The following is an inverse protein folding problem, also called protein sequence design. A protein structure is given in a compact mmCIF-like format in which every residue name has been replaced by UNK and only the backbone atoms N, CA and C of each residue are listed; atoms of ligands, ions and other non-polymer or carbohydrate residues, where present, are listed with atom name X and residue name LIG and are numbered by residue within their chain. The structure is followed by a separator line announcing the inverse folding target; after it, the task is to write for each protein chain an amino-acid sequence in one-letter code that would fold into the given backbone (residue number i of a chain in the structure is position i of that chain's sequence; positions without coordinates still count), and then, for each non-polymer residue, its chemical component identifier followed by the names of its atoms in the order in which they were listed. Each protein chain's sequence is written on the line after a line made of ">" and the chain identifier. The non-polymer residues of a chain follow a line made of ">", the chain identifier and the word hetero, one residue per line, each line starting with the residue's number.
data_IF_806746769961
#
_entry.id   IF_806746769961
#
_cell.length_a   1.000
_cell.length_b   1.000
_cell.length_c   1.000
_cell.angle_alpha   90.00
_cell.angle_beta   90.00
_cell.angle_gamma   90.00
#
_symmetry.space_group_name_H-M   'P 1'
#
loop_
_entity.id
_entity.type
_entity.pdbx_description
1 polymer ?
#
# COMPACT_ATOMS: atom_id res chain seq x y z
N UNK A 1 -28.02 -3.32 3.44
CA UNK A 1 -27.91 -2.29 3.70
C UNK A 1 -27.13 -1.20 4.31
N UNK A 2 -26.57 -0.07 4.09
CA UNK A 2 -25.02 0.19 4.34
C UNK A 2 -25.65 1.18 5.56
N UNK A 3 -25.03 0.65 6.66
CA UNK A 3 -24.90 2.11 7.81
C UNK A 3 -24.31 3.20 7.13
N UNK A 4 -25.18 4.45 7.16
CA UNK A 4 -24.86 5.75 7.47
C UNK A 4 -23.26 6.32 7.74
N UNK A 5 -22.52 6.03 7.24
CA UNK A 5 -20.82 6.69 7.65
C UNK A 5 -21.05 7.25 8.79
N UNK A 6 -20.98 7.17 10.12
CA UNK A 6 -20.84 7.76 11.52
C UNK A 6 -19.70 8.42 10.90
N UNK A 7 -19.72 10.19 11.16
CA UNK A 7 -18.89 10.98 11.23
C UNK A 7 -17.36 10.07 11.23
N UNK A 8 -16.44 9.46 10.85
CA UNK A 8 -15.20 8.85 11.24
C UNK A 8 -14.41 10.72 12.05
N UNK A 9 -14.12 9.84 13.27
CA UNK A 9 -13.33 10.70 14.39
C UNK A 9 -11.98 10.39 14.49
N UNK A 10 -11.01 10.98 15.09
CA UNK A 10 -9.52 10.63 15.59
C UNK A 10 -9.79 9.34 16.31
N UNK A 11 -9.20 8.08 15.80
CA UNK A 11 -9.31 6.74 16.35
C UNK A 11 -8.28 5.72 15.70
N UNK A 12 -8.76 4.76 16.15
CA UNK A 12 -8.29 3.12 15.60
C UNK A 12 -9.23 2.43 15.84
N UNK A 13 -9.40 1.81 14.24
CA UNK A 13 -10.39 1.15 13.70
C UNK A 13 -9.71 0.01 13.15
N UNK A 14 -10.29 -1.26 13.60
CA UNK A 14 -9.90 -2.94 13.68
C UNK A 14 -10.96 -3.13 12.30
N UNK A 15 -12.07 -2.74 12.31
CA UNK A 15 -12.86 -3.55 11.35
C UNK A 15 -13.43 -2.57 10.23
N UNK A 16 -12.78 -1.49 9.81
CA UNK A 16 -13.48 -0.91 8.71
C UNK A 16 -12.31 -1.15 7.86
N UNK A 17 -13.82 -1.43 6.18
CA UNK A 17 -13.74 -1.74 5.14
C UNK A 17 -12.73 -1.28 4.08
N UNK A 18 -12.53 -1.63 3.41
CA UNK A 18 -11.46 -0.81 2.47
C UNK A 18 -12.49 0.10 1.72
N UNK A 19 -13.24 -0.32 1.14
CA UNK A 19 -14.31 1.01 0.52
C UNK A 19 -14.36 1.99 1.48
N UNK A 20 -14.67 1.70 3.20
CA UNK A 20 -15.01 2.83 3.72
C UNK A 20 -13.39 3.61 3.68
N UNK A 21 -12.87 2.50 4.17
CA UNK A 21 -11.22 3.48 4.38
C UNK A 21 -10.75 4.56 3.29
N UNK A 22 -10.62 4.07 1.93
CA UNK A 22 -10.46 5.09 0.68
C UNK A 22 -11.56 5.65 0.52
N UNK A 23 -13.06 5.81 0.60
CA UNK A 23 -13.88 6.34 0.22
C UNK A 23 -14.28 7.83 2.05
N UNK A 24 -13.53 7.59 2.96
CA UNK A 24 -13.66 8.18 4.17
C UNK A 24 -13.14 9.67 3.60
N UNK A 25 -13.20 10.07 5.24
CA UNK A 25 -12.70 11.34 5.50
C UNK A 25 -11.26 11.54 5.29
N UNK A 26 -10.51 12.77 5.62
CA UNK A 26 -9.12 12.97 5.71
C UNK A 26 -8.28 12.82 4.65
N UNK A 27 -7.14 13.38 4.86
CA UNK A 27 -5.82 13.29 3.70
C UNK A 27 -5.14 11.42 3.79
N UNK A 28 -5.06 10.78 3.45
CA UNK A 28 -3.83 9.77 3.29
C UNK A 28 -2.57 10.16 3.10
N UNK A 29 -1.34 9.39 3.03
CA UNK A 29 -0.28 9.43 2.26
C UNK A 29 0.10 9.08 0.98
N UNK A 30 -0.95 8.61 0.34
CA UNK A 30 -0.87 8.36 -1.19
C UNK A 30 -1.58 9.58 -1.41
N UNK A 31 -3.06 10.34 -0.89
CA UNK A 31 -2.92 11.46 -1.07
C UNK A 31 -2.06 12.83 -1.24
N UNK A 32 -1.32 12.97 -0.22
CA UNK A 32 -0.07 14.02 0.33
C UNK A 32 0.72 13.56 -1.29
N UNK A 33 0.90 11.90 -1.40
CA UNK A 33 2.01 11.92 -2.70
C UNK A 33 1.16 12.86 -4.12
N UNK A 34 -0.05 13.18 -4.39
CA UNK A 34 -0.64 13.46 -5.06
C UNK A 34 -0.25 15.12 -4.87
N UNK A 35 -0.64 15.49 -3.65
CA UNK A 35 -0.30 16.95 -3.14
C UNK A 35 1.16 17.37 -4.11
N UNK A 36 2.04 16.74 -3.36
CA UNK A 36 3.56 16.80 -3.40
C UNK A 36 3.93 17.11 -4.72
N UNK A 37 3.25 15.79 -5.63
CA UNK A 37 3.71 15.72 -7.32
C UNK A 37 2.89 17.28 -7.73
N UNK A 38 2.11 17.63 -7.52
CA UNK A 38 0.77 18.90 -8.10
C UNK A 38 -0.04 18.75 -7.47
N UNK A 39 -0.88 20.01 -6.88
CA UNK A 39 -2.09 20.18 -5.65
C UNK A 39 -3.09 19.94 -6.75
N UNK A 40 -3.15 19.64 -7.84
CA UNK A 40 -4.30 19.74 -9.41
C UNK A 40 -4.77 18.44 -9.27
N UNK A 41 -3.46 17.18 -9.09
CA UNK A 41 -4.04 15.88 -9.69
C UNK A 41 -4.64 15.37 -8.11
N UNK A 42 -4.50 15.74 -7.35
CA UNK A 42 -5.66 15.24 -6.23
C UNK A 42 -6.83 15.68 -6.58
N UNK A 43 -7.27 17.03 -6.90
CA UNK A 43 -8.67 17.06 -7.48
C UNK A 43 -9.01 16.36 -8.70
N UNK A 44 -7.86 16.07 -9.89
CA UNK A 44 -8.11 15.29 -10.90
C UNK A 44 -8.36 13.76 -10.38
N UNK A 45 -7.84 13.38 -9.44
CA UNK A 45 -7.81 12.25 -9.15
C UNK A 45 -9.19 11.71 -8.50
N UNK A 46 -9.55 12.50 -7.78
CA UNK A 46 -11.67 12.44 -7.56
C UNK A 46 -12.22 12.49 -9.27
N UNK A 47 -11.95 13.07 -9.82
CA UNK A 47 -13.07 13.79 -10.59
C UNK A 47 -12.54 12.77 -12.07
N UNK A 48 -11.49 12.83 -12.17
CA UNK A 48 -11.40 11.75 -13.58
C UNK A 48 -11.90 10.80 -13.86
N UNK A 49 -12.54 10.35 -14.85
CA UNK A 49 -13.40 9.05 -15.53
C UNK A 49 -12.42 7.80 -14.82
N UNK A 50 -13.13 6.56 -14.37
CA UNK A 50 -12.00 5.49 -14.39
C UNK A 50 -12.26 4.26 -15.28
N UNK A 51 -11.31 3.74 -16.27
CA UNK A 51 -11.71 2.64 -17.16
C UNK A 51 -12.08 1.36 -16.49
N UNK A 52 -13.30 1.14 -15.93
CA UNK A 52 -13.57 -0.31 -15.42
C UNK A 52 -13.72 -1.32 -15.80
N UNK A 53 -13.01 -1.30 -17.12
CA UNK A 53 -12.43 -2.51 -17.74
C UNK A 53 -11.02 -2.96 -17.92
N UNK A 54 -10.25 -2.14 -17.33
CA UNK A 54 -8.65 -2.05 -17.35
C UNK A 54 -8.09 -1.80 -15.71
N UNK A 55 -9.38 -1.66 -14.86
CA UNK A 55 -9.07 -1.89 -13.52
C UNK A 55 -8.65 -2.68 -12.76
N UNK A 56 -9.54 -4.23 -13.24
CA UNK A 56 -8.76 -5.53 -13.19
C UNK A 56 -7.45 -6.03 -13.29
N UNK A 57 -6.27 -5.62 -13.68
CA UNK A 57 -4.84 -5.84 -14.03
C UNK A 57 -4.55 -6.24 -12.57
N UNK A 58 -4.62 -7.85 -12.72
CA UNK A 58 -3.61 -8.49 -11.51
C UNK A 58 -2.37 -8.26 -11.21
N UNK A 59 -2.50 -7.58 -9.86
CA UNK A 59 -1.72 -7.18 -9.11
C UNK A 59 -1.10 -8.02 -8.12
N UNK A 60 0.38 -8.90 -8.47
CA UNK A 60 0.36 -10.04 -7.76
C UNK A 60 0.93 -9.62 -6.10
N UNK A 61 1.47 -7.93 -6.34
CA UNK A 61 1.89 -7.44 -4.75
C UNK A 61 0.50 -7.19 -3.78
N UNK A 62 -0.98 -7.34 -4.56
CA UNK A 62 -1.79 -7.38 -3.45
C UNK A 62 -2.03 -8.87 -3.02
N UNK A 63 -2.06 -9.78 -3.88
CA UNK A 63 -2.23 -11.04 -3.58
C UNK A 63 -1.46 -11.58 -2.70
N UNK A 64 0.16 -11.54 -2.83
CA UNK A 64 1.01 -11.70 -1.59
C UNK A 64 0.59 -11.07 -0.51
N UNK A 65 0.17 -9.56 -0.38
CA UNK A 65 -0.28 -9.08 1.11
C UNK A 65 -1.23 -9.46 1.29
N UNK A 66 -2.46 -9.99 0.85
CA UNK A 66 -3.31 -10.29 1.55
C UNK A 66 -3.12 -11.95 1.50
N UNK A 67 -2.29 -12.85 1.53
CA UNK A 67 -1.78 -13.73 1.74
C UNK A 67 -1.00 -13.98 3.05
N UNK A 68 -0.43 -13.28 2.85
CA UNK A 68 0.60 -12.89 4.48
C UNK A 68 -0.28 -12.41 5.59
N UNK A 69 -1.20 -11.76 5.45
CA UNK A 69 -1.73 -10.84 6.57
C UNK A 69 -3.32 -10.63 6.93
N UNK A 70 -4.10 -11.02 5.77
CA UNK A 70 -5.11 -11.40 5.18
C UNK A 70 -5.81 -12.62 4.97
N UNK A 71 -5.20 -13.97 5.08
CA UNK A 71 -5.38 -15.09 4.46
C UNK A 71 -6.92 -15.68 3.94
N UNK A 72 -7.87 -14.99 4.82
CA UNK A 72 -9.15 -15.49 4.71
C UNK A 72 -9.88 -14.22 3.48
N UNK A 73 -9.17 -13.21 3.46
CA UNK A 73 -9.57 -12.02 2.53
C UNK A 73 -9.45 -13.12 1.08
N UNK A 74 -7.62 -13.48 1.24
CA UNK A 74 -7.09 -14.30 -0.02
C UNK A 74 -8.13 -15.25 -0.95
N UNK A 75 -8.70 -15.88 0.22
CA UNK A 75 -9.81 -17.17 0.04
C UNK A 75 -11.19 -16.37 -0.54
N UNK A 76 -11.29 -15.59 -0.10
CA UNK A 76 -12.25 -15.04 -0.18
C UNK A 76 -12.02 -14.12 -2.03
N UNK A 77 -11.53 -13.42 -2.26
CA UNK A 77 -11.30 -12.50 -3.19
C UNK A 77 -10.31 -13.12 -4.66
N UNK A 78 -9.64 -14.28 -3.88
CA UNK A 78 -8.74 -14.80 -5.34
C UNK A 78 -9.41 -16.39 -5.71
N UNK A 79 -9.01 -16.74 -6.59
CA UNK A 79 -9.41 -18.51 -7.21
C UNK A 79 -8.24 -18.57 -8.07
N UNK A 80 -8.12 -19.93 -8.00
CA UNK A 80 -6.47 -20.15 -8.55
C UNK A 80 -7.24 -21.29 -9.58
N UNK A 81 -7.03 -21.39 -10.92
CA UNK A 81 -7.35 -21.61 -12.44
C UNK A 81 -7.07 -22.95 -12.37
N UNK A 82 -7.36 -23.70 -12.98
CA UNK A 82 -7.02 -25.33 -13.32
C UNK A 82 -5.74 -25.15 -13.54
N UNK A 83 -4.78 -25.69 -13.67
CA UNK A 83 -3.30 -25.98 -14.10
C UNK A 83 -3.52 -26.75 -15.28
N UNK A 84 -3.99 -27.86 -15.75
CA UNK A 84 -4.36 -28.90 -16.93
C UNK A 84 -5.22 -28.16 -17.98
N UNK A 85 -5.26 -27.11 -18.37
CA UNK A 85 -6.03 -26.40 -18.90
C UNK A 85 -5.95 -25.73 -20.18
N UNK A 86 -4.77 -25.49 -20.89
CA UNK A 86 -4.51 -24.85 -21.74
C UNK A 86 -5.75 -24.61 -22.95
N UNK A 87 -6.09 -22.57 -22.67
CA UNK A 87 -7.26 -22.07 -23.34
C UNK A 87 -7.53 -22.31 -24.92
N UNK A 88 -6.20 -22.36 -24.99
CA UNK A 88 -6.41 -22.88 -27.00
C UNK A 88 -6.74 -24.52 -27.15
N UNK A 89 -7.49 -24.96 -25.96
CA UNK A 89 -7.85 -26.33 -26.88
C UNK A 89 -9.56 -26.22 -26.31
N UNK A 90 -9.96 -27.08 -26.75
CA UNK A 90 -11.77 -27.43 -26.39
C UNK A 90 -12.11 -28.07 -25.14
N UNK A 91 -11.07 -28.84 -25.11
CA UNK A 91 -11.11 -29.51 -23.20
C UNK A 91 -11.06 -28.50 -22.18
N UNK A 92 -9.90 -27.38 -22.40
CA UNK A 92 -9.43 -25.96 -21.65
C UNK A 92 -10.71 -25.00 -21.51
N UNK A 93 -10.74 -24.66 -22.91
CA UNK A 93 -11.49 -23.54 -22.08
C UNK A 93 -13.10 -24.37 -21.64
N UNK A 94 -13.53 -25.02 -21.57
CA UNK A 94 -14.81 -26.05 -21.04
C UNK A 94 -14.39 -26.35 -19.76
N UNK A 95 -12.69 -26.40 -19.25
CA UNK A 95 -12.69 -26.52 -18.12
C UNK A 95 -13.13 -24.90 -17.29
N UNK A 96 -12.11 -24.07 -18.18
CA UNK A 96 -12.14 -22.79 -17.94
C UNK A 96 -13.42 -22.22 -17.77
N UNK A 97 -14.51 -22.19 -18.68
CA UNK A 97 -15.68 -22.02 -18.80
C UNK A 97 -16.65 -22.51 -17.23
N UNK A 98 -16.51 -23.76 -16.81
CA UNK A 98 -17.14 -24.72 -15.90
C UNK A 98 -16.39 -23.83 -14.65
N UNK A 99 -15.10 -23.65 -14.23
CA UNK A 99 -14.40 -22.62 -13.32
C UNK A 99 -14.78 -21.34 -13.07
N UNK A 100 -15.13 -20.81 -14.30
CA UNK A 100 -15.36 -19.36 -14.22
C UNK A 100 -17.14 -19.39 -13.35
N UNK A 101 -17.68 -20.16 -14.00
CA UNK A 101 -19.07 -20.21 -13.52
C UNK A 101 -19.69 -20.29 -12.23
N UNK A 102 -18.85 -21.16 -11.29
CA UNK A 102 -18.19 -21.11 -10.14
C UNK A 102 -17.93 -20.14 -9.28
N UNK A 103 -17.38 -18.59 -9.64
CA UNK A 103 -17.21 -17.48 -9.51
C UNK A 103 -18.18 -16.42 -9.13
N UNK A 104 -18.02 -15.69 -8.12
CA UNK A 104 -18.89 -14.88 -7.60
C UNK A 104 -17.64 -13.58 -7.24
N UNK A 105 -17.53 -13.20 -8.47
CA UNK A 105 -16.30 -11.91 -8.68
C UNK A 105 -14.98 -11.87 -7.97
N UNK A 106 -14.28 -13.14 -7.73
CA UNK A 106 -12.93 -13.16 -7.56
C UNK A 106 -12.24 -12.77 -8.31
N UNK A 107 -11.10 -12.05 -8.12
CA UNK A 107 -9.79 -11.72 -9.13
C UNK A 107 -9.40 -13.46 -9.87
N UNK A 108 -8.90 -14.23 -10.82
CA UNK A 108 -8.82 -15.47 -11.16
C UNK A 108 -7.16 -14.92 -11.38
N UNK A 109 -6.45 -15.97 -10.55
CA UNK A 109 -5.41 -15.90 -10.84
C UNK A 109 -4.72 -17.32 -11.97
N UNK A 110 -3.95 -17.07 -12.41
CA UNK A 110 -3.37 -19.03 -13.33
C UNK A 110 -2.78 -19.59 -12.23
N UNK A 111 -3.03 -20.72 -12.56
CA UNK A 111 -2.14 -21.99 -12.24
C UNK A 111 -0.70 -21.44 -11.19
N UNK A 112 0.34 -21.00 -12.33
CA UNK A 112 1.27 -20.46 -12.47
C UNK A 112 1.85 -19.04 -11.46
N UNK A 113 0.70 -18.22 -11.46
CA UNK A 113 0.29 -17.00 -10.72
C UNK A 113 0.33 -17.12 -9.11
N UNK A 114 -0.57 -18.25 -9.19
CA UNK A 114 -1.28 -18.94 -7.71
C UNK A 114 -0.16 -19.77 -7.14
N UNK A 115 0.85 -20.22 -7.85
CA UNK A 115 2.03 -21.15 -7.57
C UNK A 115 2.66 -20.25 -7.33
N UNK A 116 3.34 -18.80 -7.89
CA UNK A 116 4.36 -18.05 -7.60
C UNK A 116 3.96 -16.94 -6.46
N UNK A 117 2.51 -16.63 -6.14
CA UNK A 117 2.19 -16.40 -4.91
C UNK A 117 2.60 -17.34 -3.17
N UNK A 118 2.08 -18.58 -3.92
CA UNK A 118 2.50 -19.25 -2.52
C UNK A 118 3.95 -19.92 -2.53
N UNK A 119 4.83 -19.60 -3.37
CA UNK A 119 5.97 -19.57 -3.05
C UNK A 119 6.81 -18.56 -2.45
N UNK A 120 6.31 -17.51 -2.88
CA UNK A 120 6.40 -16.00 -2.35
C UNK A 120 6.24 -16.42 -0.49
N UNK A 121 5.33 -16.48 -0.73
CA UNK A 121 4.52 -16.84 0.99
C UNK A 121 4.83 -17.70 2.00
N UNK A 122 5.96 -18.56 1.11
CA UNK A 122 6.18 -19.85 1.75
C UNK A 122 7.94 -19.03 2.13
N UNK A 123 8.58 -18.30 0.77
CA UNK A 123 9.71 -17.93 1.18
C UNK A 123 9.57 -17.10 2.54
N UNK A 124 8.73 -15.77 2.55
CA UNK A 124 8.93 -14.81 3.85
C UNK A 124 8.20 -15.75 5.15
N UNK A 125 7.53 -16.59 5.66
CA UNK A 125 7.53 -17.85 6.45
C UNK A 125 8.83 -18.57 6.81
N UNK A 126 9.55 -19.21 5.99
CA UNK A 126 11.14 -19.55 5.74
C UNK A 126 11.59 -18.31 6.62
N UNK A 127 11.86 -17.31 6.27
CA UNK A 127 12.64 -16.25 7.15
C UNK A 127 12.34 -15.94 8.64
N UNK A 128 13.21 -16.09 9.56
CA UNK A 128 12.79 -16.13 10.80
C UNK A 128 11.92 -15.03 11.67
N UNK A 129 12.77 -13.84 11.21
CA UNK A 129 12.12 -12.41 11.65
C UNK A 129 10.54 -12.51 10.67
N UNK A 130 10.71 -12.81 9.69
CA UNK A 130 9.84 -11.93 8.80
C UNK A 130 8.44 -13.06 9.13
N UNK A 131 8.51 -14.27 9.54
CA UNK A 131 7.53 -14.96 9.94
C UNK A 131 6.92 -14.78 11.47
N UNK A 132 7.83 -14.34 12.40
CA UNK A 132 7.75 -13.32 13.53
C UNK A 132 6.64 -12.43 13.20
N UNK A 133 7.16 -11.71 12.39
CA UNK A 133 6.64 -10.32 12.20
C UNK A 133 4.72 -10.95 11.65
N UNK A 134 4.99 -11.69 10.95
CA UNK A 134 4.15 -12.02 10.31
C UNK A 134 2.58 -13.32 11.01
N UNK A 135 3.28 -14.01 12.25
CA UNK A 135 2.59 -14.49 13.01
C UNK A 135 2.24 -13.76 14.36
N UNK A 136 2.84 -12.25 14.46
CA UNK A 136 2.94 -11.94 16.18
C UNK A 136 1.16 -11.49 16.25
N UNK A 137 1.29 -11.67 17.67
CA UNK A 137 -0.68 -10.81 17.87
C UNK A 137 -0.07 -9.72 17.34
N UNK A 138 -1.61 -9.15 16.77
CA UNK A 138 -1.25 -7.75 16.33
C UNK A 138 -2.60 -7.45 15.47
N UNK A 139 -3.13 -6.09 14.90
CA UNK A 139 -4.19 -5.53 14.22
C UNK A 139 -3.53 -5.79 12.54
N UNK A 140 -3.95 -6.33 11.83
CA UNK A 140 -3.74 -6.67 10.28
C UNK A 140 -4.57 -5.20 9.69
N UNK A 141 -3.99 -4.38 8.66
CA UNK A 141 -5.38 -3.38 8.17
C UNK A 141 -6.13 -2.49 9.12
N UNK A 142 -5.47 -2.55 10.50
CA UNK A 142 -6.71 -1.48 10.85
C UNK A 142 -5.33 0.27 10.56
N UNK A 143 -6.73 0.96 10.85
CA UNK A 143 -6.66 1.77 10.37
C UNK A 143 -6.72 3.14 11.31
N UNK A 144 -6.10 4.23 11.41
CA UNK A 144 -5.52 5.05 12.40
C UNK A 144 -6.06 6.62 11.58
N UNK A 145 -6.69 7.86 12.65
CA UNK A 145 -7.67 8.64 12.01
C UNK A 145 -7.04 9.81 13.24
N UNK A 146 -6.12 10.33 12.65
CA UNK A 146 -6.03 11.87 13.88
C UNK A 146 -6.28 13.11 13.57
N UNK A 147 -5.92 13.93 14.15
CA UNK A 147 -5.59 15.45 13.80
C UNK A 147 -4.42 15.47 13.40
N UNK A 148 -3.82 15.84 12.56
CA UNK A 148 -2.26 16.36 12.41
C UNK A 148 -1.68 17.67 13.25
N UNK A 149 -0.96 17.62 13.33
CA UNK A 149 -0.54 18.04 15.13
C UNK A 149 -0.22 19.99 14.46
N UNK A 150 0.27 20.43 13.01
CA UNK A 150 1.04 21.74 12.34
C UNK A 150 -1.02 22.06 11.78
N UNK A 151 -1.69 21.37 11.17
CA UNK A 151 -2.65 22.10 10.44
C UNK A 151 -3.97 22.01 11.05
N UNK A 152 -3.77 20.59 12.01
CA UNK A 152 -5.17 20.57 12.49
C UNK A 152 -5.99 19.72 11.79
N UNK A 153 -5.89 19.63 10.52
CA UNK A 153 -6.62 18.94 9.49
C UNK A 153 -6.48 17.39 10.17
N UNK A 154 -7.94 16.49 9.57
CA UNK A 154 -7.85 14.87 9.65
C UNK A 154 -7.04 14.31 8.53
N UNK A 155 -5.94 13.58 9.10
CA UNK A 155 -5.33 12.68 8.79
C UNK A 155 -5.30 11.39 8.81
N UNK A 156 -5.23 10.27 7.75
CA UNK A 156 -5.48 9.33 7.97
C UNK A 156 -4.26 8.09 7.27
N UNK A 157 -3.97 6.94 8.47
CA UNK A 157 -3.20 5.57 7.73
C UNK A 157 -3.66 4.24 7.50
N UNK A 158 -3.19 3.45 7.12
CA UNK A 158 -3.48 1.83 6.94
C UNK A 158 -2.14 1.52 7.41
N UNK A 159 -1.81 1.02 8.83
CA UNK A 159 -0.55 -0.06 8.57
C UNK A 159 -1.01 -1.19 8.16
N UNK A 160 -0.06 -1.86 7.16
CA UNK A 160 -0.19 -3.45 6.91
C UNK A 160 -0.71 -4.13 8.01
N UNK A 161 0.30 -4.32 9.54
CA UNK A 161 0.33 -4.87 10.16
C UNK A 161 0.76 -3.97 11.68
N UNK A 162 -0.14 -3.90 12.49
CA UNK A 162 0.24 -3.28 13.84
C UNK A 162 0.12 -4.01 15.20
N UNK A 163 1.80 -4.31 15.72
CA UNK A 163 1.98 -5.29 17.10
C UNK A 163 1.73 -4.50 18.01
N UNK A 164 0.49 -4.13 18.86
CA UNK A 164 0.40 -3.15 19.87
C UNK A 164 1.09 -3.17 20.95
N UNK A 165 1.12 -4.87 21.29
CA UNK A 165 2.22 -5.08 22.08
C UNK A 165 3.59 -5.10 22.56
N UNK A 166 4.44 -4.66 21.25
CA UNK A 166 5.44 -4.43 21.46
C UNK A 166 5.97 -2.63 20.84
N UNK A 167 4.48 -2.25 20.02
CA UNK A 167 4.89 -0.95 19.41
C UNK A 167 5.14 -0.81 17.87
N UNK A 168 5.68 -2.04 17.48
CA UNK A 168 5.75 -2.12 16.13
C UNK A 168 4.89 -2.00 15.03
N UNK A 169 5.25 -1.12 13.99
CA UNK A 169 4.50 -1.12 12.65
C UNK A 169 5.14 -1.88 11.69
N UNK A 170 4.69 -2.89 10.73
CA UNK A 170 4.72 -3.60 9.47
C UNK A 170 4.33 -2.98 8.20
N UNK A 171 5.34 -3.10 7.64
CA UNK A 171 4.50 -2.60 6.36
C UNK A 171 5.05 -3.65 5.12
N UNK A 172 4.51 -4.43 4.45
CA UNK A 172 5.00 -5.73 3.24
C UNK A 172 5.58 -4.69 2.01
N UNK A 173 6.23 -4.93 1.26
CA UNK A 173 6.52 -4.57 -0.15
C UNK A 173 6.62 -5.45 -1.12
N UNK A 174 6.42 -5.62 -2.15
CA UNK A 174 7.24 -6.39 -3.17
C UNK A 174 7.92 -5.84 -4.02
N UNK A 175 9.30 -6.32 -4.63
CA UNK A 175 9.79 -5.68 -5.50
C UNK A 175 10.24 -6.74 -6.76
N UNK A 176 10.75 -6.18 -7.88
CA UNK A 176 10.93 -6.71 -9.06
C UNK A 176 12.28 -7.02 -8.74
N UNK A 177 13.34 -6.17 -7.91
CA UNK A 177 14.71 -6.23 -7.83
C UNK A 177 15.13 -5.83 -6.50
N UNK A 178 15.63 -6.65 -5.51
CA UNK A 178 15.97 -6.19 -4.30
C UNK A 178 16.78 -5.46 -4.18
N UNK A 179 17.52 -5.03 -4.84
CA UNK A 179 19.15 -3.97 -4.69
C UNK A 179 18.41 -2.79 -5.32
N UNK A 180 17.33 -2.71 -5.88
CA UNK A 180 16.95 -1.42 -6.15
C UNK A 180 15.92 -1.04 -5.08
N UNK A 181 15.65 -1.63 -4.42
CA UNK A 181 14.58 -1.41 -2.89
C UNK A 181 15.04 0.08 -2.31
N UNK A 182 16.20 0.26 -2.79
CA UNK A 182 16.45 1.78 -1.57
C UNK A 182 16.58 3.19 -2.79
N UNK A 183 16.48 2.66 -3.58
CA UNK A 183 15.96 3.75 -4.46
C UNK A 183 14.11 3.62 -4.61
N UNK A 184 13.98 2.48 -4.76
CA UNK A 184 12.42 2.35 -4.46
C UNK A 184 12.22 3.30 -3.19
N UNK A 185 12.39 2.97 -2.00
CA UNK A 185 12.22 3.98 -0.85
C UNK A 185 11.86 5.16 -1.31
N UNK A 186 12.67 5.99 -2.06
CA UNK A 186 13.13 7.55 -2.44
C UNK A 186 11.46 7.86 -3.51
N UNK A 187 11.67 6.90 -4.76
CA UNK A 187 10.74 7.15 -5.76
C UNK A 187 9.08 7.20 -5.31
N UNK A 188 8.72 5.94 -4.63
CA UNK A 188 7.42 5.85 -4.09
C UNK A 188 7.26 6.71 -2.54
N UNK A 189 8.29 7.17 -1.79
CA UNK A 189 8.32 8.19 -0.92
C UNK A 189 7.94 7.23 0.17
N UNK A 190 8.32 6.33 0.55
CA UNK A 190 8.42 5.00 1.97
C UNK A 190 9.16 5.94 2.77
N UNK A 191 10.07 6.82 2.70
CA UNK A 191 10.52 7.34 3.87
C UNK A 191 9.86 8.69 4.20
N UNK A 192 8.68 9.07 3.28
CA UNK A 192 7.43 9.75 3.28
C UNK A 192 6.52 9.31 4.61
N UNK A 193 5.99 7.57 3.93
CA UNK A 193 5.28 7.13 4.79
C UNK A 193 5.52 6.43 5.95
N UNK A 194 7.06 5.93 6.00
CA UNK A 194 7.44 5.91 7.83
C UNK A 194 6.93 6.73 8.92
N UNK A 195 7.81 7.70 8.91
CA UNK A 195 7.32 9.10 9.63
C UNK A 195 5.97 9.01 9.67
N UNK A 196 4.85 9.58 8.91
CA UNK A 196 3.63 9.81 8.71
C UNK A 196 2.75 8.88 9.09
N UNK A 197 2.99 7.49 9.08
CA UNK A 197 2.38 6.80 10.24
C UNK A 197 2.67 6.48 11.56
N UNK A 198 4.47 6.80 11.54
CA UNK A 198 4.54 6.87 12.96
C UNK A 198 3.94 8.13 13.96
N UNK A 199 3.66 9.20 13.44
CA UNK A 199 3.52 10.32 13.86
C UNK A 199 1.51 10.22 14.10
N UNK A 200 1.02 9.34 13.11
CA UNK A 200 -0.29 8.97 13.33
C UNK A 200 -0.44 7.75 14.50
N UNK A 201 -0.14 6.97 14.72
CA UNK A 201 0.25 6.17 15.60
C UNK A 201 0.74 6.54 16.94
N UNK A 202 1.49 7.35 16.86
CA UNK A 202 2.17 8.47 18.43
C UNK A 202 0.50 9.63 18.87
N UNK A 203 -0.24 9.97 17.74
CA UNK A 203 -1.32 10.58 18.16
C UNK A 203 -2.22 10.28 18.68
N UNK A 204 -2.51 8.47 18.13
CA UNK A 204 -3.49 7.87 18.65
C UNK A 204 -2.75 7.06 19.83
N UNK A 205 -1.84 6.44 20.36
CA UNK A 205 -1.68 5.17 21.48
C UNK A 205 -0.76 6.28 22.15
N UNK A 206 -0.14 7.90 22.02
CA UNK A 206 0.30 8.32 22.89
C UNK A 206 1.83 8.37 23.15
N UNK A 207 2.18 7.44 22.22
CA UNK A 207 3.74 7.26 21.99
C UNK A 207 4.54 6.87 20.77
N UNK A 208 5.83 7.45 20.51
CA UNK A 208 6.03 6.68 19.34
C UNK A 208 6.30 5.23 18.96
N UNK A 209 5.86 4.71 17.94
CA UNK A 209 6.36 3.68 17.74
C UNK A 209 7.89 3.29 17.41
N UNK A 210 8.42 1.57 18.69
CA UNK A 210 9.57 1.19 18.73
C UNK A 210 9.99 1.11 17.21
N UNK A 211 9.35 0.80 16.26
CA UNK A 211 9.95 0.61 15.50
C UNK A 211 8.86 0.19 14.03
N UNK A 212 9.51 0.71 12.51
CA UNK A 212 8.43 0.63 11.62
C UNK A 212 9.48 -0.40 10.90
N UNK A 213 8.81 -1.73 10.15
CA UNK A 213 9.93 -2.52 9.34
C UNK A 213 8.98 -2.50 8.17
N UNK A 214 9.82 -2.32 7.14
CA UNK A 214 9.70 -2.86 6.10
C UNK A 214 9.70 -4.20 6.09
N UNK A 215 9.21 -5.30 5.37
CA UNK A 215 8.90 -6.39 5.04
C UNK A 215 8.89 -6.57 3.82
N UNK A 216 10.09 -7.12 3.06
CA UNK A 216 10.13 -6.87 1.60
C UNK A 216 10.66 -7.84 0.82
N UNK A 217 9.72 -8.62 0.17
CA UNK A 217 10.12 -10.38 -0.86
C UNK A 217 9.84 -9.31 -2.32
N UNK A 218 10.75 -10.05 -2.81
CA UNK A 218 11.37 -10.28 -4.09
C UNK A 218 9.69 -11.05 -5.19
N UNK A 219 9.40 -10.37 -6.09
CA UNK A 219 9.03 -10.91 -6.73
C UNK A 219 9.56 -11.61 -8.25
N UNK A 220 10.59 -11.52 -8.18
CA UNK A 220 12.07 -12.44 -9.02
C UNK A 220 12.40 -13.33 -8.39
N UNK A 221 12.78 -14.62 -9.09
CA UNK A 221 13.43 -15.42 -8.46
C UNK A 221 15.16 -15.54 -8.56
N UNK A 222 15.96 -15.69 -6.99
CA UNK A 222 17.26 -15.34 -7.29
C UNK A 222 17.82 -17.09 -6.29
N UNK A 223 18.81 -17.68 -7.11
CA UNK A 223 18.93 -19.19 -6.39
C UNK A 223 17.63 -20.08 -6.30
N UNK A 224 16.76 -19.77 -6.65
CA UNK A 224 15.78 -21.18 -7.28
C UNK A 224 14.89 -20.46 -6.24
N UNK A 225 14.77 -19.37 -5.14
CA UNK A 225 13.96 -18.77 -4.05
C UNK A 225 13.45 -17.61 -4.52
N UNK A 226 12.65 -16.59 -3.79
CA UNK A 226 12.35 -15.11 -3.69
C UNK A 226 12.75 -14.51 -2.48
N UNK A 227 13.87 -13.70 -2.38
CA UNK A 227 14.75 -13.38 -1.54
C UNK A 227 13.53 -12.23 -0.43
N UNK A 228 14.07 -12.63 0.59
CA UNK A 228 12.90 -11.66 1.73
C UNK A 228 14.01 -10.72 2.72
N UNK A 229 13.70 -9.33 2.88
CA UNK A 229 14.90 -9.01 3.61
C UNK A 229 14.15 -7.86 4.60
N UNK A 230 14.16 -7.69 5.60
CA UNK A 230 13.72 -6.96 6.47
C UNK A 230 14.14 -5.25 6.68
N UNK A 231 13.91 -4.02 6.68
CA UNK A 231 14.44 -3.10 6.78
C UNK A 231 13.77 -1.86 7.51
N UNK A 232 14.57 -1.52 8.47
CA UNK A 232 14.34 0.42 9.41
C UNK A 232 14.77 1.17 8.48
N UNK A 233 13.96 2.36 8.59
CA UNK A 233 14.80 3.67 8.34
C UNK A 233 15.69 4.16 9.16
N UNK A 234 16.69 4.56 8.96
CA UNK A 234 17.61 5.52 9.98
C UNK A 234 16.63 6.76 9.90
N UNK A 235 17.28 7.49 11.40
CA UNK A 235 16.75 9.09 11.81
C UNK A 235 17.00 10.27 10.60
N UNK A 236 18.13 9.80 9.60
CA UNK A 236 17.93 11.14 8.43
C UNK A 236 17.10 10.76 7.71
N UNK A 237 16.77 9.94 6.81
CA UNK A 237 15.94 9.57 6.05
C UNK A 237 14.40 9.64 6.56
N UNK A 238 14.22 8.86 8.02
CA UNK A 238 12.78 9.69 8.42
C UNK A 238 12.31 11.07 8.98
N UNK A 239 13.95 11.90 9.07
CA UNK A 239 13.76 13.36 9.76
C UNK A 239 13.06 13.78 8.27
N UNK A 240 13.96 13.78 7.13
CA UNK A 240 13.60 14.53 5.58
C UNK A 240 12.05 13.94 5.38
N UNK A 241 11.30 12.58 5.59
CA UNK A 241 10.10 12.45 4.87
C UNK A 241 9.25 13.11 6.03
N UNK A 242 9.49 13.30 7.06
CA UNK A 242 8.74 13.75 8.21
C UNK A 242 8.30 15.52 7.70
N UNK A 243 9.49 16.29 7.17
CA UNK A 243 9.84 17.37 7.25
C UNK A 243 9.01 17.21 5.68
N UNK A 244 8.99 16.56 4.70
CA UNK A 244 8.12 16.55 3.16
C UNK A 244 6.74 16.30 3.85
N UNK A 245 6.38 15.37 4.56
CA UNK A 245 4.67 15.79 4.64
C UNK A 245 4.23 16.61 5.15
N UNK A 246 5.30 17.55 6.61
CA UNK A 246 4.54 18.57 6.86
C UNK A 246 4.34 19.34 6.01
N UNK A 247 5.49 19.63 4.88
CA UNK A 247 5.17 20.81 3.84
C UNK A 247 4.20 20.20 2.61
N UNK A 248 4.28 19.04 2.85
CA UNK A 248 2.40 18.49 1.78
C UNK A 248 1.65 18.60 2.62
N UNK A 249 1.52 18.44 3.80
CA UNK A 249 0.01 18.86 4.48
C UNK A 249 -0.15 20.35 4.62
N UNK A 250 1.27 21.19 4.47
CA UNK A 250 0.78 22.79 4.83
C UNK A 250 -0.04 23.11 3.39
N UNK A 251 0.61 22.56 2.44
CA UNK A 251 0.08 23.04 0.88
C UNK A 251 -0.77 22.63 0.85
N UNK A 252 -1.34 21.24 1.35
CA UNK A 252 -2.90 20.57 1.09
C UNK A 252 -4.18 21.49 2.02
N UNK A 253 -3.43 22.19 3.39
CA UNK A 253 -4.29 23.07 4.01
C UNK A 253 -4.27 24.72 3.31
N UNK A 254 -3.15 24.75 2.55
CA UNK A 254 -3.89 26.34 1.93
C UNK A 254 -5.16 26.18 0.70
N UNK A 255 -4.79 24.98 -0.27
CA UNK A 255 -5.24 24.78 -1.21
C UNK A 255 -6.55 24.73 -0.52
N UNK A 256 -7.11 23.96 0.66
CA UNK A 256 -8.26 23.56 1.16
C UNK A 256 -8.89 25.52 1.85
N UNK A 257 -8.31 26.02 2.47
CA UNK A 257 -8.35 27.36 2.78
C UNK A 257 -8.71 28.16 1.07
N UNK A 258 -8.35 28.24 0.58
CA UNK A 258 -8.04 29.36 -0.64
C UNK A 258 -9.27 28.35 -1.60
N UNK A 259 -9.50 27.26 -2.09
CA UNK A 259 -10.17 26.51 -2.95
C UNK A 259 -8.91 26.82 -4.04
N UNK A 260 -7.80 27.38 -3.97
CA UNK A 260 -7.10 26.77 -5.42
C UNK A 260 -6.23 25.90 -5.12
N UNK A 261 -6.01 24.97 -6.05
CA UNK A 261 -5.30 23.70 -6.77
C UNK A 261 -4.72 23.98 -8.04
N UNK A 262 -3.23 25.03 -8.10
CA UNK A 262 -2.56 25.18 -8.93
C UNK A 262 -2.09 23.86 -9.20
N UNK A 263 -2.24 23.68 -10.69
CA UNK A 263 -1.19 22.81 -11.30
C UNK A 263 -0.68 23.07 -12.47
N UNK A 264 -0.15 24.05 -13.03
CA UNK A 264 0.49 24.14 -14.37
C UNK A 264 2.44 24.20 -13.95
N UNK A 265 2.75 23.47 -14.14
CA UNK A 265 4.03 23.15 -13.56
C UNK A 265 4.94 23.91 -15.24
N UNK A 266 6.12 24.68 -14.41
CA UNK A 266 6.99 24.80 -15.38
C UNK A 266 8.27 23.35 -15.23
N UNK A 267 8.12 23.29 -16.92
CA UNK A 267 9.21 22.58 -17.13
C UNK A 267 10.51 22.89 -17.54
N UNK A 268 11.26 22.32 -17.42
CA UNK A 268 12.76 22.89 -17.62
C UNK A 268 13.76 22.05 -18.69
N UNK A 269 14.52 22.26 -19.06
CA UNK A 269 15.50 21.83 -19.61
C UNK A 269 16.01 20.77 -18.53
N UNK A 270 16.50 19.44 -18.77
CA UNK A 270 17.09 18.78 -17.61
C UNK A 270 18.38 19.07 -17.91
N UNK A 271 19.42 18.89 -16.52
CA UNK A 271 20.98 19.52 -16.59
C UNK A 271 21.66 18.88 -17.67
N UNK A 272 21.75 18.11 -18.50
CA UNK A 272 22.32 17.13 -19.35
C UNK A 272 21.92 18.52 -20.93
N UNK A 273 21.05 18.54 -20.95
CA UNK A 273 20.47 19.51 -22.13
C UNK A 273 20.62 21.57 -21.95
N UNK A 274 20.99 21.64 -20.08
CA UNK A 274 21.42 23.12 -19.62
C UNK A 274 23.35 23.23 -19.91
N UNK A 275 23.47 21.83 -20.21
CA UNK A 275 25.77 21.71 -20.49
C UNK A 275 25.42 22.38 -22.06
N UNK A 276 25.70 23.28 -22.36
CA UNK A 276 26.06 23.58 -23.70
C UNK A 276 28.02 23.69 -23.51
N UNK A 277 28.36 22.58 -24.28
CA UNK A 277 28.95 22.67 -24.62
C UNK A 277 29.83 23.62 -25.86
#
# INVERSE_FOLDING_TARGET
>A
MNAPVEAITPGYYRDLSNEAYHGGPGVSKSQLDLIHKSPALYQWSKAAPEDEEKKSALNIGDAVHAILLEPHRFAEQYAIGPADAPRNTKAGKEKWEEFEAGLNGQTVLTADEGRKVMLIRESVMAHPHARWLIEAEGDAEASIYWKEQTTGLLARCRPDKTITSLGWIADVKTTGDMEKFARSVYEYRYHVQDPFYCDGYAAHFGEQPAAFVFLVVSTSIECGKYPVRLFTLDHEAKSIGRDTYIEDMATYADCIRTGEWSGVETLSLPYWAKDRR
#
